data_IF_069091050018
#
_entry.id   IF_069091050018
#
_cell.length_a   1.000
_cell.length_b   1.000
_cell.length_c   1.000
_cell.angle_alpha   90.00
_cell.angle_beta   90.00
_cell.angle_gamma   90.00
#
_symmetry.space_group_name_H-M   'P 1'
#
loop_
_entity.id
_entity.type
_entity.pdbx_description
1 polymer ?
#
# COMPACT_ATOMS: atom_id res chain seq x y z
N UNK A 1 -5.36 21.33 2.57
CA UNK A 1 -4.85 21.21 3.82
C UNK A 1 -6.00 20.85 5.08
N UNK A 2 -6.84 21.46 4.97
CA UNK A 2 -8.20 20.78 5.69
C UNK A 2 -8.75 19.20 5.73
N UNK A 3 -8.78 18.64 4.56
CA UNK A 3 -8.47 17.26 4.59
C UNK A 3 -7.86 16.59 5.79
N UNK A 4 -6.16 16.91 5.11
CA UNK A 4 -5.27 16.41 5.75
C UNK A 4 -4.95 16.56 7.31
N UNK A 5 -5.51 17.90 7.84
CA UNK A 5 -5.90 18.03 9.15
C UNK A 5 -7.09 17.14 9.66
N UNK A 6 -7.95 16.94 9.45
CA UNK A 6 -9.41 16.36 9.72
C UNK A 6 -8.75 15.36 9.95
N UNK A 7 -8.44 14.52 8.65
CA UNK A 7 -7.63 12.76 8.89
C UNK A 7 -6.66 12.59 9.91
N UNK A 8 -5.74 13.66 10.35
CA UNK A 8 -4.61 13.45 11.09
C UNK A 8 -5.51 13.71 12.99
N UNK A 9 -6.15 14.13 12.69
CA UNK A 9 -6.98 14.60 14.38
C UNK A 9 -8.09 13.30 14.50
N UNK A 10 -8.68 12.65 13.77
CA UNK A 10 -8.71 11.57 13.65
C UNK A 10 -8.02 10.30 14.19
N UNK A 11 -6.92 10.49 13.61
CA UNK A 11 -5.89 8.78 13.44
C UNK A 11 -5.37 9.39 15.12
N UNK A 12 -5.11 10.73 15.33
CA UNK A 12 -4.54 11.26 16.56
C UNK A 12 -5.29 10.40 17.70
N UNK A 13 -7.08 10.53 17.60
CA UNK A 13 -7.76 10.45 18.29
C UNK A 13 -8.20 8.82 18.86
N UNK A 14 -8.16 8.09 17.81
CA UNK A 14 -7.99 6.69 18.04
C UNK A 14 -6.45 6.34 18.53
N UNK A 15 -5.27 6.81 18.23
CA UNK A 15 -3.95 6.53 19.08
C UNK A 15 -4.10 6.83 20.63
N UNK A 16 -4.97 7.69 20.81
CA UNK A 16 -4.66 8.28 22.33
C UNK A 16 -5.73 7.25 23.02
N UNK A 17 -6.76 6.70 22.58
CA UNK A 17 -7.73 6.15 23.16
C UNK A 17 -7.62 4.46 23.20
N UNK A 18 -7.30 4.20 21.98
CA UNK A 18 -7.68 2.48 21.60
C UNK A 18 -6.11 1.95 21.29
N UNK A 19 -5.18 2.46 20.69
CA UNK A 19 -3.67 2.11 19.97
C UNK A 19 -2.79 2.52 20.17
N UNK A 20 -1.73 2.88 21.17
CA UNK A 20 -0.72 3.40 21.45
C UNK A 20 0.58 2.52 19.95
N UNK A 21 0.23 1.87 19.43
CA UNK A 21 0.57 1.04 17.88
C UNK A 21 0.47 2.60 16.78
N UNK A 22 -0.63 2.84 17.05
CA UNK A 22 -1.25 3.74 16.01
C UNK A 22 0.25 4.86 15.98
N UNK A 23 0.68 5.09 16.87
CA UNK A 23 2.14 6.25 17.20
C UNK A 23 3.02 5.84 16.34
N UNK A 24 3.34 4.90 16.40
CA UNK A 24 4.38 4.13 15.51
C UNK A 24 4.59 4.20 13.94
N UNK A 25 3.19 3.14 14.45
CA UNK A 25 3.03 3.28 12.42
C UNK A 25 2.44 4.66 11.99
N UNK A 26 2.01 5.79 12.67
CA UNK A 26 1.50 7.04 11.83
C UNK A 26 2.85 7.77 11.59
N UNK A 27 3.65 7.90 12.30
CA UNK A 27 5.14 8.33 12.64
C UNK A 27 5.74 8.02 11.02
N UNK A 28 5.71 6.31 11.02
CA UNK A 28 6.46 6.27 10.05
C UNK A 28 5.47 6.31 8.70
N UNK A 29 4.30 6.43 8.38
CA UNK A 29 3.36 6.68 7.55
C UNK A 29 3.71 7.95 7.07
N UNK A 30 3.90 9.07 8.44
CA UNK A 30 3.72 10.45 7.90
C UNK A 30 5.10 10.77 7.49
N UNK A 31 6.08 10.09 7.75
CA UNK A 31 7.10 9.76 7.17
C UNK A 31 8.13 9.50 5.62
N UNK A 32 7.21 8.67 5.25
CA UNK A 32 7.19 8.14 4.13
C UNK A 32 6.38 8.89 3.04
N UNK A 33 5.03 9.20 3.58
CA UNK A 33 4.13 10.56 2.96
C UNK A 33 4.78 11.77 2.55
N UNK A 34 5.68 12.23 3.03
CA UNK A 34 6.88 13.45 3.40
C UNK A 34 7.68 13.35 1.95
N UNK A 35 8.67 11.85 2.58
CA UNK A 35 9.69 11.49 1.87
C UNK A 35 9.30 11.11 0.34
N UNK A 36 8.06 10.66 -0.30
CA UNK A 36 7.83 10.81 -1.02
C UNK A 36 7.40 11.91 -2.03
N UNK A 37 6.56 12.62 -1.37
CA UNK A 37 5.56 13.24 -1.79
C UNK A 37 6.58 14.69 -2.13
N UNK A 38 7.58 15.53 -1.71
CA UNK A 38 8.53 16.37 -1.37
C UNK A 38 9.70 15.37 -1.99
N UNK A 39 10.12 14.12 -2.43
CA UNK A 39 11.23 13.74 -2.77
C UNK A 39 12.49 13.82 -1.68
N UNK A 40 11.96 14.60 -0.19
CA UNK A 40 12.77 14.48 0.67
C UNK A 40 14.42 13.24 0.79
N UNK A 41 15.34 13.79 0.96
CA UNK A 41 16.61 13.22 0.70
C UNK A 41 17.31 12.75 -0.75
N UNK A 42 16.95 13.55 -1.55
CA UNK A 42 16.90 13.41 -2.83
C UNK A 42 16.42 12.63 -4.05
N UNK A 43 15.21 11.72 -3.33
CA UNK A 43 14.48 10.67 -3.83
C UNK A 43 15.03 9.49 -3.44
N UNK A 44 15.86 8.97 -2.84
CA UNK A 44 16.20 7.58 -2.03
C UNK A 44 15.50 6.79 -1.56
N UNK A 45 14.07 7.63 -1.01
CA UNK A 45 12.75 6.74 -0.55
C UNK A 45 11.84 6.30 -2.23
N UNK A 46 12.20 6.73 -3.50
CA UNK A 46 11.59 6.92 -4.14
C UNK A 46 11.53 5.01 -4.75
N UNK A 47 11.23 4.13 -4.03
CA UNK A 47 11.93 2.49 -5.18
C UNK A 47 10.95 1.51 -3.97
N UNK A 48 11.28 0.60 -4.81
CA UNK A 48 10.05 -0.60 -4.90
C UNK A 48 10.22 -0.99 -3.78
N UNK A 49 10.82 -0.87 -2.75
CA UNK A 49 10.96 -1.38 -1.44
C UNK A 49 10.56 -0.37 -0.36
N UNK A 50 10.81 0.85 -0.71
CA UNK A 50 10.00 2.18 0.02
C UNK A 50 8.58 2.08 -0.41
N UNK A 51 8.01 1.76 -1.68
CA UNK A 51 6.78 1.24 -2.21
C UNK A 51 5.57 0.54 -1.37
N UNK A 52 6.39 -1.04 -1.06
CA UNK A 52 6.23 -1.95 -0.59
C UNK A 52 5.98 -1.65 1.23
N UNK A 53 7.24 -0.87 1.53
CA UNK A 53 6.99 -0.97 3.32
C UNK A 53 5.76 0.24 3.30
N UNK A 54 5.21 1.15 2.54
CA UNK A 54 4.29 2.40 2.64
C UNK A 54 3.31 2.08 2.63
N UNK A 55 3.16 1.33 1.19
CA UNK A 55 1.85 0.91 0.76
C UNK A 55 1.00 0.13 0.76
N UNK A 56 1.67 -0.69 1.43
CA UNK A 56 1.29 -2.45 1.41
C UNK A 56 1.53 -2.82 2.73
N UNK A 57 2.60 -2.80 3.39
CA UNK A 57 2.71 -3.12 4.94
C UNK A 57 2.23 -2.11 6.03
N UNK A 58 2.51 -1.30 5.97
CA UNK A 58 2.13 -0.28 7.13
C UNK A 58 0.68 -0.08 7.24
N UNK A 59 -0.44 -0.28 5.53
CA UNK A 59 -1.55 0.29 5.92
C UNK A 59 -2.42 -1.00 6.57
N UNK A 60 -1.60 -2.40 6.21
CA UNK A 60 -2.49 -3.60 6.99
C UNK A 60 -2.20 -3.43 8.78
N UNK A 61 -0.59 -3.17 9.01
CA UNK A 61 -0.55 -3.25 10.39
C UNK A 61 -1.31 -1.99 10.84
N UNK A 62 -1.54 -0.62 10.65
CA UNK A 62 -2.48 0.26 10.98
C UNK A 62 -3.89 -0.18 11.30
N UNK A 63 -4.32 -1.00 10.08
CA UNK A 63 -5.89 -1.71 10.14
C UNK A 63 -5.68 -2.69 11.14
N UNK A 64 -4.99 -3.08 11.83
CA UNK A 64 -4.68 -4.42 12.69
C UNK A 64 -4.87 -3.39 13.96
N UNK A 65 -3.57 -2.92 13.95
CA UNK A 65 -3.65 -1.55 15.39
C UNK A 65 -5.07 -1.13 15.80
N UNK A 66 -5.74 -0.57 15.04
CA UNK A 66 -7.21 -0.03 14.77
C UNK A 66 -8.13 -1.04 15.97
N UNK A 67 -8.10 -1.89 15.10
CA UNK A 67 -8.95 -2.67 15.52
C UNK A 67 -8.79 -3.77 16.48
N UNK A 68 -7.59 -4.11 16.94
CA UNK A 68 -7.37 -5.45 17.83
C UNK A 68 -6.22 -4.59 19.08
N UNK A 69 -5.02 -3.62 18.66
CA UNK A 69 -3.90 -3.40 19.04
C UNK A 69 -2.73 -4.34 19.59
N UNK A 70 -3.04 -5.18 18.33
CA UNK A 70 -1.99 -6.59 18.46
C UNK A 70 -1.53 -6.35 16.88
N UNK A 71 -0.34 -7.39 17.05
CA UNK A 71 0.50 -7.94 15.88
C UNK A 71 -0.16 -9.20 15.24
N UNK A 72 -1.08 -9.70 14.98
CA UNK A 72 -1.06 -11.70 15.00
C UNK A 72 -0.05 -11.51 13.72
N UNK A 73 -0.30 -13.42 13.82
CA UNK A 73 0.63 -14.07 12.88
C UNK A 73 -0.06 -13.86 11.60
N UNK A 74 -1.33 -13.66 11.34
CA UNK A 74 -2.02 -13.52 10.24
C UNK A 74 -2.48 -12.15 10.03
N UNK A 75 -1.92 -11.27 10.56
CA UNK A 75 -1.30 -10.10 9.76
C UNK A 75 -0.11 -9.64 9.20
N UNK A 76 0.78 -10.47 9.67
CA UNK A 76 2.30 -10.90 9.20
C UNK A 76 1.82 -11.60 8.01
N UNK A 77 0.78 -12.35 7.72
CA UNK A 77 1.07 -12.86 6.21
C UNK A 77 0.15 -12.23 5.33
N UNK A 78 -0.54 -11.74 5.54
CA UNK A 78 -1.24 -10.45 5.04
C UNK A 78 -0.35 -9.48 4.78
N UNK A 79 0.19 -8.95 5.26
CA UNK A 79 1.69 -8.15 4.98
C UNK A 79 2.73 -8.73 4.02
N UNK A 80 2.77 -10.02 4.40
CA UNK A 80 3.99 -10.83 3.09
C UNK A 80 2.56 -10.96 1.78
N UNK A 81 1.65 -11.20 1.61
CA UNK A 81 0.88 -11.67 0.17
C UNK A 81 1.14 -9.93 -0.54
N UNK A 82 0.42 -9.07 0.67
CA UNK A 82 -0.15 -7.78 0.04
C UNK A 82 1.87 -7.15 -0.70
N UNK A 83 2.38 -7.58 -0.01
CA UNK A 83 3.76 -6.91 -0.56
C UNK A 83 4.29 -7.70 -1.66
N UNK A 84 3.58 -9.10 -2.43
CA UNK A 84 4.01 -9.74 -3.46
C UNK A 84 3.24 -9.25 -4.35
N UNK A 85 2.29 -9.28 -3.66
CA UNK A 85 0.99 -8.44 -5.14
C UNK A 85 1.52 -7.10 -5.64
N UNK A 86 2.23 -6.09 -5.01
CA UNK A 86 2.33 -4.77 -4.78
C UNK A 86 3.73 -4.80 -5.49
N UNK A 87 4.80 -5.91 -5.35
CA UNK A 87 6.06 -5.74 -6.01
C UNK A 87 5.63 -5.96 -7.18
N UNK A 88 4.43 -7.23 -7.75
CA UNK A 88 4.25 -7.38 -9.29
C UNK A 88 3.73 -6.34 -9.98
N UNK A 89 2.66 -5.78 -9.22
CA UNK A 89 1.97 -4.32 -9.74
C UNK A 89 3.13 -3.33 -10.06
N UNK A 90 3.72 -3.12 -8.84
CA UNK A 90 4.97 -1.85 -9.15
C UNK A 90 6.03 -2.28 -10.22
N UNK A 91 6.40 -3.47 -10.51
CA UNK A 91 7.20 -3.68 -11.31
C UNK A 91 6.58 -3.96 -12.51
N UNK A 92 5.74 -4.32 -13.08
CA UNK A 92 5.00 -4.61 -14.42
C UNK A 92 4.43 -3.30 -14.72
N UNK A 93 3.62 -1.93 -13.38
CA UNK A 93 3.28 -0.78 -14.35
C UNK A 93 4.03 -0.03 -14.51
N UNK A 94 5.84 -0.40 -14.01
CA UNK A 94 6.76 0.43 -14.61
C UNK A 94 7.33 -0.27 -15.93
N UNK A 95 7.18 -1.49 -16.45
CA UNK A 95 7.46 -1.93 -17.53
C UNK A 95 6.53 -1.17 -18.61
N UNK A 96 5.35 -1.00 -18.06
CA UNK A 96 4.48 -0.74 -18.84
C UNK A 96 4.16 0.57 -19.34
N UNK A 97 4.62 1.56 -18.33
CA UNK A 97 4.93 2.76 -18.83
C UNK A 97 6.27 3.14 -19.71
N UNK A 98 7.18 1.93 -19.45
CA UNK A 98 8.40 2.56 -20.37
C UNK A 98 7.82 2.10 -21.95
N UNK A 99 7.62 0.69 -21.86
CA UNK A 99 7.32 0.69 -23.17
C UNK A 99 6.05 1.45 -24.25
N UNK A 100 5.28 2.17 -23.21
CA UNK A 100 4.19 2.64 -23.69
C UNK A 100 4.90 4.08 -23.96
N UNK A 101 5.55 4.83 -23.42
CA UNK A 101 6.54 5.67 -23.78
C UNK A 101 7.74 5.93 -25.02
N UNK A 102 8.14 4.43 -25.01
CA UNK A 102 9.41 4.60 -26.72
C UNK A 102 8.65 3.79 -27.26
N UNK A 103 7.32 3.41 -27.79
CA UNK A 103 6.71 3.38 -28.56
C UNK A 103 7.03 1.78 -28.73
N UNK A 104 7.16 0.72 -27.69
CA UNK A 104 7.65 -0.69 -27.47
C UNK A 104 6.80 -1.43 -28.04
N UNK A 105 6.98 -3.03 -28.24
CA UNK A 105 6.10 -4.08 -28.66
C UNK A 105 4.80 -3.91 -28.28
N UNK A 106 3.73 -4.12 -29.01
CA UNK A 106 2.31 -3.90 -29.05
C UNK A 106 2.26 -5.12 -28.12
N UNK A 107 2.60 -6.53 -28.56
CA UNK A 107 1.83 -7.43 -27.96
C UNK A 107 2.74 -7.45 -26.15
N UNK A 108 4.03 -6.79 -25.95
CA UNK A 108 4.27 -6.56 -24.79
C UNK A 108 3.39 -5.63 -23.62
N UNK A 109 3.49 -4.83 -24.29
CA UNK A 109 2.31 -3.75 -23.79
C UNK A 109 1.03 -4.61 -23.25
N UNK A 110 0.48 -5.30 -24.39
CA UNK A 110 -0.70 -6.20 -23.75
C UNK A 110 -0.78 -6.96 -22.92
N UNK A 111 0.69 -7.60 -22.76
CA UNK A 111 0.64 -8.75 -21.74
C UNK A 111 1.08 -7.92 -20.22
N UNK A 112 1.78 -6.98 -20.46
CA UNK A 112 1.60 -6.39 -18.91
C UNK A 112 0.39 -5.19 -18.71
N UNK A 113 -0.48 -4.91 -19.70
CA UNK A 113 -1.89 -4.59 -18.89
C UNK A 113 -2.55 -5.28 -18.45
N UNK A 114 -2.63 -6.74 -19.12
CA UNK A 114 -3.62 -7.95 -18.98
C UNK A 114 -3.12 -8.18 -17.54
N UNK A 115 -1.97 -8.46 -17.37
CA UNK A 115 -1.41 -8.64 -16.01
C UNK A 115 -1.77 -7.54 -14.82
N UNK A 116 -1.59 -6.60 -15.34
CA UNK A 116 -2.20 -5.24 -14.03
C UNK A 116 -3.95 -5.19 -14.21
N UNK A 117 -4.48 -5.53 -15.21
CA UNK A 117 -6.11 -6.09 -15.19
C UNK A 117 -5.91 -7.33 -14.17
N UNK A 118 -5.65 -8.33 -14.33
CA UNK A 118 -5.92 -9.21 -13.56
C UNK A 118 -5.45 -9.55 -12.45
N UNK A 119 -4.48 -8.69 -11.72
CA UNK A 119 -4.22 -8.39 -10.43
C UNK A 119 -5.11 -7.94 -9.67
N UNK A 120 -5.57 -6.90 -10.57
CA UNK A 120 -6.58 -5.90 -10.14
C UNK A 120 -8.12 -6.28 -9.59
N UNK A 121 -8.71 -7.34 -10.71
CA UNK A 121 -9.88 -7.66 -10.25
C UNK A 121 -9.63 -9.27 -9.51
N UNK A 122 -8.56 -9.66 -9.88
CA UNK A 122 -8.41 -10.35 -8.65
C UNK A 122 -8.45 -9.96 -7.43
N UNK A 123 -8.00 -9.11 -6.55
CA UNK A 123 -7.87 -8.21 -5.51
C UNK A 123 -9.56 -7.93 -5.15
N UNK A 124 -10.04 -7.29 -6.41
CA UNK A 124 -11.21 -6.64 -5.33
C UNK A 124 -12.20 -7.82 -5.50
N UNK A 125 -12.10 -8.96 -6.09
CA UNK A 125 -12.74 -10.28 -6.51
C UNK A 125 -12.94 -10.72 -4.73
N UNK A 126 -11.40 -11.45 -4.64
CA UNK A 126 -10.96 -11.47 -3.27
C UNK A 126 -11.14 -11.28 -2.05
N UNK A 127 -11.30 -9.71 -2.05
CA UNK A 127 -11.70 -8.51 -1.30
C UNK A 127 -13.07 -9.03 -0.88
N UNK A 128 -14.05 -9.08 -1.70
CA UNK A 128 -15.71 -9.55 -2.03
C UNK A 128 -15.85 -10.64 -1.37
N UNK A 129 -15.04 -11.90 -1.94
CA UNK A 129 -15.56 -13.07 -1.09
C UNK A 129 -14.93 -13.02 0.42
N UNK A 130 -13.79 -12.75 0.73
CA UNK A 130 -13.26 -12.47 2.04
C UNK A 130 -14.37 -11.86 2.91
N UNK A 131 -15.20 -10.64 2.37
CA UNK A 131 -16.52 -10.32 3.09
C UNK A 131 -17.47 -10.92 2.90
N UNK A 132 -18.06 -11.72 2.20
CA UNK A 132 -19.59 -12.21 1.85
C UNK A 132 -18.93 -13.52 2.81
N UNK A 133 -18.20 -14.15 3.11
CA UNK A 133 -17.35 -15.12 3.67
C UNK A 133 -17.56 -15.05 5.61
N UNK A 134 -17.02 -13.91 5.42
CA UNK A 134 -16.89 -13.35 6.95
C UNK A 134 -18.54 -13.13 7.49
N UNK A 135 -19.22 -12.97 6.61
CA UNK A 135 -20.99 -12.22 7.11
C UNK A 135 -21.75 -13.70 6.76
#
# INVERSE_FOLDING_TARGET
MIVLGVAFTIGMYYAFLDSPLLFAIGIAEGFFLFAYNLELFGGKFHNNWSTIIAWAILPIFAGSAIQTNSISLEVIILCGISSVITYILITTSRKYKHLIRNNGNHSEIKRCETILKLLTVGVLVGTAIFLVVRF
#
